data_IF_487110335896
#
_entry.id   IF_487110335896
#
_cell.length_a   1.000
_cell.length_b   1.000
_cell.length_c   1.000
_cell.angle_alpha   90.00
_cell.angle_beta   90.00
_cell.angle_gamma   90.00
#
_symmetry.space_group_name_H-M   'P 1'
#
loop_
_entity.id
_entity.type
_entity.pdbx_description
1 polymer ?
#
# COMPACT_ATOMS: atom_id res chain seq x y z
N UNK A 1 -10.58 -6.32 7.82
CA UNK A 1 -10.19 -7.64 8.14
C UNK A 1 -9.49 -7.65 9.57
N UNK A 2 -9.20 -6.92 9.97
CA UNK A 2 -8.50 -6.65 11.71
C UNK A 2 -9.47 -7.31 12.28
N UNK A 3 -10.69 -6.74 12.55
CA UNK A 3 -12.55 -6.97 13.03
C UNK A 3 -12.40 -8.91 13.42
N UNK A 4 -12.49 -9.48 11.75
CA UNK A 4 -12.91 -10.67 11.80
C UNK A 4 -11.47 -11.53 12.43
N UNK A 5 -10.37 -10.89 12.26
CA UNK A 5 -9.05 -11.50 13.35
C UNK A 5 -9.62 -11.73 14.62
N UNK A 6 -9.79 -10.59 15.24
CA UNK A 6 -10.54 -10.00 16.21
C UNK A 6 -11.50 -10.97 16.78
N UNK A 7 -12.80 -11.11 16.44
CA UNK A 7 -13.92 -11.91 16.35
C UNK A 7 -13.31 -13.36 16.20
N UNK A 8 -12.35 -14.17 15.19
CA UNK A 8 -12.02 -15.57 15.49
C UNK A 8 -11.36 -15.53 16.59
N UNK A 9 -10.32 -14.92 17.06
CA UNK A 9 -9.62 -15.25 18.50
C UNK A 9 -10.51 -15.39 19.84
N UNK A 10 -12.00 -14.03 19.53
CA UNK A 10 -12.57 -14.12 21.29
C UNK A 10 -13.40 -15.08 20.59
N UNK A 11 -13.83 -16.10 19.55
CA UNK A 11 -14.56 -16.82 19.89
C UNK A 11 -14.19 -18.04 19.64
N UNK A 12 -12.84 -18.23 19.41
CA UNK A 12 -12.29 -19.94 19.34
C UNK A 12 -11.61 -20.33 20.30
N UNK A 13 -11.56 -22.17 21.20
CA UNK A 13 -10.82 -21.74 22.10
C UNK A 13 -9.28 -21.93 22.18
N UNK A 14 -8.49 -22.24 20.95
CA UNK A 14 -7.17 -22.28 20.95
C UNK A 14 -7.04 -22.13 19.38
N UNK A 15 -7.03 -20.30 18.52
CA UNK A 15 -6.72 -20.21 17.74
C UNK A 15 -5.15 -20.28 17.07
N UNK A 16 -5.53 -20.93 16.00
CA UNK A 16 -4.16 -21.18 14.61
C UNK A 16 -4.12 -20.19 13.91
N UNK A 17 -3.66 -19.71 13.17
CA UNK A 17 -2.92 -19.74 11.94
C UNK A 17 -2.05 -19.71 10.92
N UNK A 18 -1.96 -19.94 9.86
CA UNK A 18 -0.99 -20.24 9.04
C UNK A 18 -0.81 -18.60 8.08
N UNK A 19 0.70 -18.29 8.23
CA UNK A 19 1.01 -17.46 6.97
C UNK A 19 1.58 -17.98 5.90
N UNK A 20 1.01 -17.90 4.61
CA UNK A 20 2.00 -18.64 3.76
C UNK A 20 2.53 -17.23 2.98
N UNK A 21 3.58 -17.52 1.96
CA UNK A 21 4.27 -17.18 0.93
C UNK A 21 3.84 -16.09 0.02
N UNK A 22 4.64 -14.70 0.01
CA UNK A 22 3.79 -13.95 -0.66
C UNK A 22 3.46 -14.14 -1.99
N UNK A 23 2.17 -13.58 -2.50
CA UNK A 23 1.55 -13.84 -4.49
C UNK A 23 1.69 -12.55 -4.95
N UNK A 24 2.39 -12.59 -6.22
CA UNK A 24 1.46 -11.36 -7.15
C UNK A 24 -0.10 -11.26 -7.12
N UNK A 25 -0.48 -10.48 -7.20
CA UNK A 25 -1.95 -10.47 -7.70
C UNK A 25 -1.74 -9.50 -9.15
N UNK A 26 -2.30 -9.43 -10.37
CA UNK A 26 -2.53 -8.92 -11.21
C UNK A 26 -3.83 -8.27 -11.17
N UNK A 27 -3.84 -7.29 -11.94
CA UNK A 27 -5.15 -6.46 -11.89
C UNK A 27 -5.95 -6.04 -10.65
N UNK A 28 -4.98 -5.58 -9.74
CA UNK A 28 -5.90 -4.56 -8.57
C UNK A 28 -6.13 -2.99 -9.25
N UNK A 29 -7.28 -3.07 -8.24
CA UNK A 29 -7.78 -1.83 -8.63
C UNK A 29 -8.20 -0.96 -7.26
N UNK A 30 -8.13 0.33 -7.33
CA UNK A 30 -7.73 1.56 -8.26
C UNK A 30 -6.14 1.09 -8.82
N UNK A 31 -5.75 1.51 -9.97
CA UNK A 31 -3.93 1.46 -10.51
C UNK A 31 -4.05 2.24 -11.53
N UNK A 32 -3.08 3.30 -11.34
CA UNK A 32 -1.82 3.65 -10.83
C UNK A 32 -2.47 4.41 -9.61
N UNK A 33 -1.86 4.15 -8.52
CA UNK A 33 -2.35 5.19 -6.86
C UNK A 33 -0.72 5.54 -6.46
N UNK A 34 -0.68 7.03 -6.16
CA UNK A 34 -0.01 7.35 -5.34
C UNK A 34 0.95 6.68 -4.02
N UNK A 35 1.77 6.22 -3.81
CA UNK A 35 2.03 5.68 -3.02
C UNK A 35 2.04 6.72 -1.62
N UNK A 36 1.63 6.06 -0.29
CA UNK A 36 1.02 6.50 1.01
C UNK A 36 2.60 7.91 1.47
N UNK A 37 3.83 7.34 0.91
CA UNK A 37 5.19 8.22 0.76
C UNK A 37 5.95 8.82 0.37
N UNK A 38 4.90 8.71 -1.02
CA UNK A 38 5.36 9.77 -1.93
C UNK A 38 5.41 11.17 -1.02
N UNK A 39 6.22 12.33 -1.66
CA UNK A 39 6.22 13.65 -1.53
C UNK A 39 4.99 13.86 -2.50
N UNK A 40 4.27 15.44 -1.66
CA UNK A 40 3.17 15.87 -2.23
C UNK A 40 3.43 17.13 -2.70
N UNK A 41 2.49 18.19 -3.37
CA UNK A 41 2.29 19.61 -3.27
C UNK A 41 2.58 20.19 -2.24
N UNK A 42 2.07 21.27 -1.66
CA UNK A 42 2.99 22.14 -2.51
C UNK A 42 4.82 21.94 -3.06
N UNK A 43 5.78 23.04 -3.65
CA UNK A 43 6.42 23.10 -3.56
C UNK A 43 7.07 24.02 -2.79
N UNK A 44 7.90 23.68 -1.50
CA UNK A 44 8.38 24.74 -0.87
C UNK A 44 8.95 25.79 -0.91
N UNK A 45 9.50 26.20 -2.02
CA UNK A 45 10.67 26.91 -2.50
C UNK A 45 9.81 28.12 -3.33
N UNK A 46 8.96 27.50 -4.19
CA UNK A 46 8.17 28.12 -4.64
C UNK A 46 6.75 27.35 -5.03
N UNK A 47 5.75 27.91 -4.11
CA UNK A 47 4.58 27.81 -4.06
C UNK A 47 3.69 27.57 -5.67
N UNK A 48 3.92 28.72 -6.50
CA UNK A 48 3.42 29.00 -7.65
C UNK A 48 3.39 28.04 -8.69
N UNK A 49 4.59 27.41 -8.44
CA UNK A 49 4.98 25.85 -9.48
C UNK A 49 4.21 24.70 -8.45
N UNK A 50 3.55 24.04 -9.46
CA UNK A 50 3.14 23.19 -9.39
C UNK A 50 4.30 21.66 -9.34
N UNK A 51 4.35 20.56 -7.76
CA UNK A 51 5.30 19.88 -8.02
C UNK A 51 4.56 18.64 -7.59
N UNK A 52 4.55 17.34 -7.50
CA UNK A 52 5.52 16.62 -8.74
C UNK A 52 4.70 17.00 -9.98
N UNK A 53 5.67 16.44 -10.89
CA UNK A 53 5.19 16.91 -12.69
C UNK A 53 4.80 16.17 -13.01
N UNK A 54 5.25 14.28 -12.66
CA UNK A 54 5.04 13.40 -13.12
C UNK A 54 4.95 11.95 -11.92
N UNK A 55 4.13 11.54 -12.23
CA UNK A 55 3.94 9.85 -11.33
C UNK A 55 4.81 8.98 -12.29
N UNK A 56 5.31 7.62 -12.14
CA UNK A 56 5.89 6.51 -12.44
C UNK A 56 5.74 5.43 -11.45
N UNK A 57 5.73 4.25 -11.91
CA UNK A 57 5.85 3.33 -10.98
C UNK A 57 7.40 3.06 -10.38
N UNK A 58 7.27 2.98 -9.01
CA UNK A 58 8.02 2.92 -7.91
C UNK A 58 8.02 2.27 -6.87
N UNK A 59 6.90 1.20 -6.80
CA UNK A 59 6.59 0.90 -5.42
C UNK A 59 6.82 -0.75 -5.66
N UNK A 60 7.29 -1.66 -5.17
CA UNK A 60 7.97 -2.77 -5.66
C UNK A 60 8.37 -3.26 -6.46
N UNK A 61 9.36 -2.74 -7.54
CA UNK A 61 10.04 -2.53 -8.27
C UNK A 61 11.08 -3.81 -8.22
N UNK A 62 11.32 -4.63 -9.29
CA UNK A 62 12.63 -5.92 -9.44
C UNK A 62 13.59 -5.19 -10.13
N UNK A 63 14.72 -5.14 -9.36
CA UNK A 63 16.13 -4.63 -9.97
C UNK A 63 16.97 -5.69 -9.85
N UNK A 64 18.59 -5.58 -10.90
CA UNK A 64 19.78 -6.30 -10.61
C UNK A 64 20.91 -5.29 -9.74
#
# INVERSE_FOLDING_TARGET
MGDRILSYINHTRKPVSRIFPSKTVLGSHPAPRVAAFSSKSPNTLIPEILKPDVTAPGLNILAA
#
